data_IF_440400073772
#
_entry.id   IF_440400073772
#
_cell.length_a   1.000
_cell.length_b   1.000
_cell.length_c   1.000
_cell.angle_alpha   90.00
_cell.angle_beta   90.00
_cell.angle_gamma   90.00
#
_symmetry.space_group_name_H-M   'P 1'
#
loop_
_entity.id
_entity.type
_entity.pdbx_description
1 polymer ?
#
# COMPACT_ATOMS: atom_id res chain seq x y z
N UNK A 1 -56.99 19.03 -20.15
CA UNK A 1 -56.06 18.89 -19.93
C UNK A 1 -55.25 18.03 -21.24
N UNK A 2 -53.98 18.70 -21.32
CA UNK A 2 -53.37 18.16 -23.04
C UNK A 2 -52.20 17.41 -22.89
N UNK A 3 -51.90 16.33 -22.79
CA UNK A 3 -51.41 15.40 -23.44
C UNK A 3 -49.40 15.76 -23.00
N UNK A 4 -48.69 15.89 -22.34
CA UNK A 4 -47.19 15.93 -22.39
C UNK A 4 -46.71 15.14 -23.66
N UNK A 5 -45.93 15.02 -24.19
CA UNK A 5 -45.17 14.74 -25.28
C UNK A 5 -44.11 13.68 -24.95
N UNK A 6 -43.80 12.40 -25.78
CA UNK A 6 -42.85 11.68 -25.36
C UNK A 6 -41.59 11.79 -25.30
N UNK A 7 -40.68 11.43 -24.35
CA UNK A 7 -39.56 11.19 -24.13
C UNK A 7 -38.76 11.03 -25.09
N UNK A 8 -37.64 11.68 -25.93
CA UNK A 8 -36.51 11.14 -26.95
C UNK A 8 -35.53 10.11 -26.12
N UNK A 9 -35.05 9.47 -27.26
CA UNK A 9 -34.78 8.05 -26.73
C UNK A 9 -32.94 9.01 -26.76
N UNK A 10 -31.79 8.37 -26.46
CA UNK A 10 -30.45 8.74 -26.39
C UNK A 10 -30.02 8.50 -27.75
N UNK A 11 -29.80 8.77 -29.04
CA UNK A 11 -28.81 8.36 -29.86
C UNK A 11 -27.54 7.91 -29.50
N UNK A 12 -27.53 6.31 -29.92
CA UNK A 12 -26.45 5.96 -29.78
C UNK A 12 -25.34 6.33 -30.62
N UNK A 13 -23.60 6.55 -30.49
CA UNK A 13 -23.07 6.65 -31.06
C UNK A 13 -21.98 5.62 -31.73
N UNK A 14 -22.06 5.34 -32.71
CA UNK A 14 -21.34 4.06 -33.69
C UNK A 14 -20.05 3.92 -33.50
N UNK A 15 -19.89 2.47 -33.08
CA UNK A 15 -19.05 1.93 -32.69
C UNK A 15 -18.29 1.72 -34.00
N UNK A 16 -17.41 2.34 -33.58
CA UNK A 16 -16.10 2.15 -35.03
C UNK A 16 -15.65 0.52 -34.67
N UNK A 17 -15.77 -0.12 -35.71
CA UNK A 17 -15.50 -1.68 -35.92
C UNK A 17 -14.11 -1.33 -36.71
N UNK A 18 -12.85 -1.41 -35.87
CA UNK A 18 -12.01 -1.71 -36.66
C UNK A 18 -11.38 -2.67 -36.69
N UNK A 19 -10.93 -3.46 -37.84
CA UNK A 19 -9.81 -4.23 -38.41
C UNK A 19 -9.74 -5.59 -37.37
N UNK A 20 -9.74 -6.81 -37.79
CA UNK A 20 -8.95 -7.76 -37.92
C UNK A 20 -7.99 -7.45 -38.64
N UNK A 21 -6.74 -8.10 -38.15
CA UNK A 21 -5.34 -8.66 -39.28
C UNK A 21 -4.41 -7.78 -39.59
N UNK A 22 -3.53 -7.80 -39.06
CA UNK A 22 -1.58 -8.11 -39.81
C UNK A 22 -1.18 -8.91 -39.09
N UNK A 23 -0.13 -9.74 -39.12
CA UNK A 23 0.37 -10.28 -38.48
C UNK A 23 1.84 -8.61 -37.56
N UNK A 24 1.78 -8.74 -36.43
CA UNK A 24 2.96 -7.61 -36.15
C UNK A 24 3.81 -8.10 -36.56
N UNK A 25 4.87 -7.36 -37.07
CA UNK A 25 6.55 -7.67 -37.52
C UNK A 25 6.74 -7.86 -36.08
N UNK A 26 7.95 -8.56 -35.97
CA UNK A 26 8.50 -8.95 -34.40
C UNK A 26 8.92 -7.34 -34.50
N UNK A 27 8.30 -6.19 -33.67
CA UNK A 27 9.33 -5.46 -32.78
C UNK A 27 10.94 -5.66 -32.63
N UNK A 28 11.85 -5.38 -33.07
CA UNK A 28 13.20 -4.98 -32.27
C UNK A 28 12.86 -4.22 -30.75
N UNK A 29 12.46 -4.73 -29.65
CA UNK A 29 12.68 -4.41 -28.72
C UNK A 29 13.84 -4.63 -28.14
N UNK A 30 14.50 -3.54 -28.59
CA UNK A 30 15.73 -3.43 -27.52
C UNK A 30 15.52 -3.26 -25.99
N UNK A 31 16.10 -4.36 -25.45
CA UNK A 31 16.20 -4.31 -23.74
C UNK A 31 15.94 -2.93 -23.36
N UNK A 32 14.80 -2.53 -23.26
CA UNK A 32 14.22 -1.54 -22.23
C UNK A 32 14.36 -2.38 -20.66
N UNK A 33 15.51 -2.68 -20.31
CA UNK A 33 14.98 -3.21 -18.57
C UNK A 33 13.91 -2.61 -17.94
N UNK A 34 12.92 -3.45 -17.84
CA UNK A 34 11.56 -3.29 -17.09
C UNK A 34 11.94 -2.44 -16.00
N UNK A 35 10.89 -0.85 -16.30
CA UNK A 35 11.62 -0.12 -15.00
C UNK A 35 10.69 -0.84 -14.58
N UNK A 36 11.15 -0.66 -12.73
CA UNK A 36 10.44 -1.34 -11.95
C UNK A 36 9.01 -0.01 -11.74
N UNK A 37 7.83 -0.73 -11.65
CA UNK A 37 6.82 0.21 -11.44
C UNK A 37 6.67 0.53 -9.65
N UNK A 38 6.82 2.29 -10.12
CA UNK A 38 7.24 2.70 -8.89
C UNK A 38 5.70 3.29 -8.29
N UNK A 39 4.90 2.37 -6.92
CA UNK A 39 3.64 2.87 -6.38
C UNK A 39 3.90 3.83 -5.13
N UNK A 40 5.08 4.48 -5.64
CA UNK A 40 5.44 5.45 -4.69
C UNK A 40 5.84 6.89 -5.25
N UNK A 41 5.66 8.30 -4.98
CA UNK A 41 6.16 8.98 -5.62
C UNK A 41 7.30 9.04 -5.28
N UNK A 42 8.35 10.15 -6.58
CA UNK A 42 9.56 9.78 -6.28
C UNK A 42 10.38 10.10 -5.44
N UNK A 43 12.07 9.48 -4.93
CA UNK A 43 12.61 10.00 -4.20
C UNK A 43 12.83 11.42 -3.97
N UNK A 44 12.69 11.35 -2.48
CA UNK A 44 12.93 13.02 -1.87
C UNK A 44 12.22 13.42 -0.93
N UNK A 45 12.76 13.87 -0.02
CA UNK A 45 12.45 14.48 1.40
C UNK A 45 11.15 14.10 1.74
N UNK A 46 10.20 14.80 1.06
CA UNK A 46 8.95 14.90 1.50
C UNK A 46 8.21 13.84 1.13
N UNK A 47 8.90 12.43 0.03
CA UNK A 47 7.91 10.98 -0.57
C UNK A 47 7.14 10.53 0.61
N UNK A 48 7.33 10.82 1.79
CA UNK A 48 6.65 9.95 3.02
C UNK A 48 5.25 10.63 2.76
N UNK A 49 5.35 11.99 2.51
CA UNK A 49 3.61 12.58 2.94
C UNK A 49 3.30 12.51 0.89
N UNK A 50 3.67 12.11 -0.16
CA UNK A 50 3.29 12.10 -1.27
C UNK A 50 2.38 10.71 -1.53
N UNK A 51 1.71 10.53 -2.32
CA UNK A 51 0.63 9.51 -3.40
C UNK A 51 1.35 8.20 -3.26
N UNK A 52 0.65 7.21 -2.70
CA UNK A 52 1.43 5.89 -2.11
C UNK A 52 1.67 5.67 -1.04
N UNK A 53 2.28 6.67 -0.24
CA UNK A 53 2.54 6.47 1.08
C UNK A 53 2.32 7.43 2.34
N UNK A 54 1.82 8.65 1.92
CA UNK A 54 1.15 9.81 2.64
C UNK A 54 -0.31 8.85 3.60
N UNK A 55 -0.83 8.36 2.46
CA UNK A 55 -2.31 7.97 3.01
C UNK A 55 -2.07 6.53 3.70
N UNK A 56 -1.24 5.72 3.45
CA UNK A 56 -0.80 4.67 4.52
C UNK A 56 0.40 4.75 5.94
N UNK A 57 0.63 5.65 6.02
CA UNK A 57 1.30 5.74 7.15
C UNK A 57 2.03 7.82 7.62
N UNK A 58 1.23 8.27 6.64
CA UNK A 58 1.74 10.00 7.32
C UNK A 58 1.36 10.98 8.14
N UNK A 59 -0.20 10.16 8.50
CA UNK A 59 -0.81 11.50 9.26
C UNK A 59 -0.25 11.91 10.65
N UNK A 60 0.26 10.91 11.62
CA UNK A 60 0.61 11.68 12.39
C UNK A 60 2.72 11.99 12.66
N UNK A 61 3.24 11.70 11.31
CA UNK A 61 4.21 11.75 11.70
C UNK A 61 5.00 13.95 11.87
N UNK A 62 4.37 14.21 11.76
CA UNK A 62 5.00 15.47 12.40
C UNK A 62 4.92 16.20 13.30
N UNK A 63 4.09 15.41 14.12
CA UNK A 63 4.02 15.10 15.86
C UNK A 63 4.80 13.82 16.17
N UNK A 64 5.23 12.71 15.72
CA UNK A 64 6.46 12.47 16.05
C UNK A 64 7.68 12.58 15.55
N UNK A 65 7.77 13.03 14.53
CA UNK A 65 9.37 14.29 14.55
C UNK A 65 9.54 15.48 15.70
N UNK A 66 8.18 16.42 15.76
CA UNK A 66 8.38 17.63 16.64
C UNK A 66 8.66 17.55 18.18
N UNK A 67 7.57 15.93 18.55
CA UNK A 67 7.40 15.03 19.56
C UNK A 67 9.14 14.48 20.39
N UNK A 68 9.61 13.74 19.27
CA UNK A 68 10.79 13.74 19.14
C UNK A 68 11.71 14.43 19.93
N UNK A 69 11.83 15.29 19.20
CA UNK A 69 12.47 16.86 19.66
C UNK A 69 12.57 17.13 20.80
N UNK A 70 10.80 17.37 21.24
CA UNK A 70 10.17 17.87 22.71
C UNK A 70 10.79 17.09 23.91
N UNK A 71 11.08 15.17 23.26
CA UNK A 71 11.39 14.46 24.15
C UNK A 71 13.50 14.73 24.86
N UNK A 72 13.85 14.59 23.35
CA UNK A 72 15.04 15.16 23.45
C UNK A 72 15.60 15.99 24.33
N UNK A 73 15.00 17.19 24.34
CA UNK A 73 14.77 18.96 24.63
C UNK A 73 14.44 18.42 26.79
N UNK A 74 13.30 17.99 26.43
CA UNK A 74 12.97 17.84 28.22
C UNK A 74 13.86 16.42 28.71
N UNK A 75 14.85 15.77 28.26
CA UNK A 75 15.46 14.65 28.85
C UNK A 75 16.76 15.19 28.72
N UNK A 76 17.08 16.54 28.23
CA UNK A 76 18.37 17.10 28.64
C UNK A 76 18.00 18.32 29.40
N UNK A 77 17.34 18.73 29.63
CA UNK A 77 16.58 20.00 30.50
C UNK A 77 16.59 19.09 32.29
N UNK A 78 15.76 18.36 32.31
CA UNK A 78 15.99 17.55 33.28
C UNK A 78 16.89 16.76 34.09
N UNK A 79 17.92 16.43 32.80
CA UNK A 79 18.85 15.21 33.14
C UNK A 79 18.80 13.83 33.63
N UNK A 80 19.72 13.14 33.88
CA UNK A 80 19.56 11.58 34.51
C UNK A 80 18.57 11.63 35.47
N UNK A 81 18.01 10.86 36.05
CA UNK A 81 17.48 10.47 37.48
C UNK A 81 18.27 10.72 38.40
N UNK A 82 18.17 10.56 39.84
CA UNK A 82 19.01 10.84 41.04
C UNK A 82 20.08 9.10 40.71
N UNK A 83 20.75 9.08 40.86
CA UNK A 83 22.34 8.12 41.21
C UNK A 83 22.20 7.04 40.13
N UNK A 84 21.76 7.96 38.54
CA UNK A 84 21.90 7.34 37.42
C UNK A 84 22.92 7.81 36.26
N UNK A 85 23.91 7.23 35.81
CA UNK A 85 24.56 7.70 35.30
C UNK A 85 24.41 7.87 33.83
N UNK A 86 24.41 9.36 33.32
CA UNK A 86 23.71 9.13 31.88
C UNK A 86 23.59 8.17 30.65
N UNK A 87 24.71 7.72 30.48
CA UNK A 87 25.25 6.68 29.85
C UNK A 87 23.93 5.45 30.43
N UNK A 88 23.22 5.16 31.68
CA UNK A 88 21.88 4.31 31.99
C UNK A 88 20.82 4.85 32.36
N UNK A 89 20.36 6.19 31.36
CA UNK A 89 19.38 6.52 31.57
C UNK A 89 17.92 5.51 30.53
N UNK A 90 17.40 5.03 31.15
CA UNK A 90 16.66 4.60 30.00
C UNK A 90 15.47 5.23 28.78
N UNK A 91 15.83 6.62 29.40
CA UNK A 91 14.75 7.76 28.52
C UNK A 91 16.02 7.64 27.01
N UNK A 92 16.71 8.03 27.64
CA UNK A 92 18.09 7.86 26.23
C UNK A 92 18.12 6.74 25.65
N UNK A 93 18.34 5.34 26.11
CA UNK A 93 17.78 4.51 25.41
C UNK A 93 16.82 3.96 24.39
N UNK A 94 15.84 4.78 25.21
CA UNK A 94 14.65 4.70 24.34
C UNK A 94 14.14 5.58 23.15
N UNK A 95 14.81 7.01 23.40
CA UNK A 95 15.16 7.55 21.93
C UNK A 95 15.89 7.57 21.29
N UNK A 96 17.11 6.63 21.51
CA UNK A 96 18.25 6.40 20.33
C UNK A 96 17.60 4.93 19.67
N UNK A 97 16.83 4.09 20.35
CA UNK A 97 16.40 2.66 19.83
C UNK A 97 15.10 3.02 18.92
N UNK A 98 13.93 3.79 19.12
CA UNK A 98 12.80 3.87 18.91
C UNK A 98 13.10 5.02 18.00
N UNK A 99 13.66 6.27 18.60
CA UNK A 99 13.57 7.22 17.39
C UNK A 99 14.62 7.17 16.52
N UNK A 100 16.15 6.28 16.67
CA UNK A 100 16.88 5.92 15.55
C UNK A 100 16.12 5.14 14.63
N UNK A 101 15.14 4.17 15.28
CA UNK A 101 14.27 3.58 14.24
C UNK A 101 13.51 4.43 13.33
N UNK A 102 12.98 4.99 13.99
CA UNK A 102 11.84 5.86 13.08
C UNK A 102 12.86 7.37 11.76
N UNK A 103 13.60 7.80 12.14
CA UNK A 103 14.77 8.31 11.19
C UNK A 103 14.84 7.68 10.08
N UNK A 104 15.56 6.33 10.79
CA UNK A 104 16.27 5.10 9.79
C UNK A 104 15.43 4.78 8.75
N UNK A 105 13.77 4.64 9.10
CA UNK A 105 13.04 4.01 7.90
C UNK A 105 12.53 5.34 7.36
N UNK A 106 12.22 5.93 8.05
CA UNK A 106 12.08 7.57 7.41
C UNK A 106 13.12 8.08 6.01
N UNK A 107 13.91 8.24 6.46
CA UNK A 107 14.89 8.20 5.76
C UNK A 107 15.38 7.22 4.44
N UNK A 108 15.37 6.28 5.27
CA UNK A 108 14.97 5.00 3.76
C UNK A 108 14.13 5.13 2.75
N UNK A 109 12.44 5.07 3.23
CA UNK A 109 11.49 5.11 2.37
C UNK A 109 11.92 6.49 1.80
N UNK A 110 11.85 7.30 2.00
CA UNK A 110 12.35 8.77 1.29
C UNK A 110 13.33 8.81 0.24
N UNK A 111 14.58 8.35 0.11
CA UNK A 111 15.26 8.19 -0.13
C UNK A 111 15.32 6.98 -1.43
N UNK A 112 14.69 5.46 -1.10
CA UNK A 112 15.12 4.34 -1.64
C UNK A 112 14.79 4.33 -3.26
N UNK A 113 15.46 4.27 -3.76
CA UNK A 113 15.23 3.64 -5.70
C UNK A 113 14.41 2.32 -5.73
N UNK A 114 13.65 2.38 -6.67
CA UNK A 114 12.94 1.29 -7.67
C UNK A 114 11.71 1.18 -6.72
N UNK A 115 11.32 0.11 -6.79
CA UNK A 115 9.99 -0.40 -5.91
C UNK A 115 9.62 -0.33 -4.95
N UNK A 116 9.32 0.80 -4.27
CA UNK A 116 8.03 1.28 -2.91
C UNK A 116 6.82 0.52 -3.02
N UNK A 117 6.58 -0.43 -2.28
CA UNK A 117 5.03 -0.34 -2.28
C UNK A 117 4.35 0.41 -1.06
N UNK A 118 3.04 0.90 -1.41
CA UNK A 118 2.27 1.25 0.26
C UNK A 118 2.82 0.37 1.40
N UNK A 119 2.65 -0.33 1.70
CA UNK A 119 2.44 -1.10 3.12
C UNK A 119 4.26 -1.36 3.81
N UNK A 120 4.89 -0.56 2.29
CA UNK A 120 6.05 -0.70 3.52
C UNK A 120 6.47 0.63 4.75
N UNK A 121 5.27 0.97 4.28
CA UNK A 121 5.36 2.06 5.18
C UNK A 121 5.05 1.85 6.48
N UNK A 122 4.51 0.58 6.65
CA UNK A 122 4.04 -0.34 7.90
C UNK A 122 5.68 -0.51 8.93
N UNK A 123 6.90 -0.27 8.45
CA UNK A 123 7.82 -0.90 9.01
C UNK A 123 8.21 0.82 9.87
N UNK A 124 8.06 2.09 9.51
CA UNK A 124 8.02 3.41 9.66
C UNK A 124 6.72 3.29 11.51
N UNK A 125 5.71 2.59 11.79
CA UNK A 125 4.69 2.90 12.49
C UNK A 125 5.18 2.60 13.42
N UNK A 126 6.11 1.62 14.45
CA UNK A 126 6.38 1.18 15.67
C UNK A 126 7.48 2.32 16.45
N UNK A 127 8.16 3.06 15.42
CA UNK A 127 9.16 4.11 16.08
C UNK A 127 8.40 5.28 15.85
N UNK A 128 7.55 5.83 14.73
CA UNK A 128 6.58 6.99 14.84
C UNK A 128 5.84 7.18 15.81
N UNK A 129 5.24 5.93 16.33
CA UNK A 129 4.19 5.60 17.21
C UNK A 129 4.73 5.84 18.90
N UNK A 130 5.95 5.31 18.53
CA UNK A 130 6.30 5.43 20.00
C UNK A 130 6.83 7.01 20.43
N UNK A 131 7.36 7.67 19.37
CA UNK A 131 7.81 8.99 18.85
C UNK A 131 6.72 10.03 19.57
N UNK A 132 5.75 9.93 18.59
CA UNK A 132 4.22 10.73 18.88
C UNK A 132 3.80 10.62 19.76
N UNK A 133 3.60 9.75 21.13
CA UNK A 133 3.52 8.97 21.94
C UNK A 133 3.99 9.54 23.63
N UNK A 134 5.29 9.47 23.78
CA UNK A 134 6.22 10.14 24.38
C UNK A 134 6.31 11.60 24.14
N UNK A 135 6.33 12.21 22.80
CA UNK A 135 5.87 13.52 22.34
C UNK A 135 5.20 14.18 23.06
N UNK A 136 3.87 13.34 23.16
CA UNK A 136 2.57 13.98 23.75
C UNK A 136 3.19 14.34 25.15
N UNK A 137 3.39 13.81 26.00
CA UNK A 137 4.06 13.95 27.24
C UNK A 137 5.14 14.83 27.33
N UNK A 138 6.27 14.70 26.56
CA UNK A 138 7.02 15.82 26.83
C UNK A 138 6.69 16.88 26.66
N UNK A 139 5.99 17.48 25.56
CA UNK A 139 5.23 18.75 25.18
C UNK A 139 4.45 19.40 26.45
N UNK A 140 3.27 18.60 26.90
CA UNK A 140 2.58 19.17 27.79
C UNK A 140 3.46 19.23 29.13
N UNK A 141 4.67 18.24 29.44
CA UNK A 141 5.85 18.69 30.70
C UNK A 141 6.54 19.58 30.33
N UNK A 142 6.40 20.33 28.83
CA UNK A 142 7.25 21.95 28.98
C UNK A 142 6.14 23.01 28.74
N UNK A 143 5.67 22.25 28.42
CA UNK A 143 4.35 23.55 28.58
C UNK A 143 4.22 23.89 29.72
N UNK A 144 3.77 22.58 30.68
CA UNK A 144 3.88 22.93 32.23
C UNK A 144 4.94 23.61 33.12
N UNK A 145 6.12 23.41 32.47
CA UNK A 145 7.13 24.10 33.11
C UNK A 145 7.96 25.45 32.65
N UNK A 146 7.05 25.94 31.78
CA UNK A 146 7.50 27.25 31.12
C UNK A 146 7.14 27.93 32.11
N UNK A 147 7.79 29.38 31.90
CA UNK A 147 6.98 30.38 33.00
C UNK A 147 5.71 31.47 32.66
N UNK A 148 5.02 31.65 33.34
CA UNK A 148 3.42 32.39 33.44
C UNK A 148 3.98 33.32 32.16
N UNK A 149 2.98 33.82 31.50
CA UNK A 149 3.00 35.20 30.88
C UNK A 149 2.42 36.40 31.67
N UNK A 150 2.36 36.13 33.06
CA UNK A 150 2.23 37.47 33.96
C UNK A 150 3.27 38.26 34.26
N UNK A 151 4.57 37.58 33.81
CA UNK A 151 5.69 37.82 34.29
C UNK A 151 6.82 38.69 32.82
N UNK A 152 5.74 38.89 32.18
CA UNK A 152 6.54 39.65 30.82
C UNK A 152 7.16 40.95 30.77
N UNK A 153 6.77 41.79 31.88
CA UNK A 153 7.30 42.90 32.01
C UNK A 153 8.51 43.68 32.24
N UNK A 154 9.39 42.53 32.93
CA UNK A 154 10.94 42.59 33.42
C UNK A 154 11.38 41.49 32.75
N UNK A 155 10.99 40.85 31.35
CA UNK A 155 11.37 39.39 31.06
C UNK A 155 12.62 39.49 30.22
N UNK A 156 13.81 39.21 30.63
CA UNK A 156 15.16 38.51 29.76
C UNK A 156 14.95 38.39 28.51
N UNK A 157 16.02 38.32 27.51
CA UNK A 157 15.77 37.35 26.48
C UNK A 157 15.90 36.09 26.24
N UNK A 158 16.40 36.13 27.54
CA UNK A 158 16.17 33.75 28.17
C UNK A 158 15.25 33.47 28.78
N UNK A 159 14.11 34.54 29.48
CA UNK A 159 12.94 34.23 30.08
C UNK A 159 11.96 34.19 28.55
N UNK A 160 12.05 35.18 27.63
CA UNK A 160 11.16 35.20 26.69
C UNK A 160 11.50 33.76 25.82
N UNK A 161 12.65 33.41 25.60
CA UNK A 161 13.07 31.94 25.07
C UNK A 161 12.51 31.04 26.07
N UNK A 162 12.34 30.52 27.22
CA UNK A 162 11.87 29.84 28.04
C UNK A 162 10.59 29.76 27.74
N UNK A 163 9.64 30.71 27.24
CA UNK A 163 8.05 30.55 26.91
C UNK A 163 7.80 30.21 25.72
N UNK A 164 8.62 30.91 24.79
CA UNK A 164 8.59 30.44 23.19
C UNK A 164 8.77 29.23 22.68
N UNK A 165 9.70 28.45 23.28
CA UNK A 165 10.16 27.45 22.41
C UNK A 165 8.59 26.53 23.18
N UNK A 166 8.36 26.11 24.10
CA UNK A 166 7.32 25.24 24.97
C UNK A 166 6.43 25.54 23.62
N UNK A 167 5.95 27.01 23.69
CA UNK A 167 4.79 27.26 22.82
C UNK A 167 4.76 27.19 20.95
N UNK A 168 6.26 27.49 20.50
CA UNK A 168 6.78 26.97 19.05
C UNK A 168 6.21 25.50 19.13
N UNK A 169 6.65 24.55 20.05
CA UNK A 169 6.99 23.21 19.87
C UNK A 169 5.51 22.44 19.70
N UNK A 170 4.24 23.07 20.55
CA UNK A 170 3.17 22.68 20.73
C UNK A 170 2.14 23.04 19.39
N UNK A 171 2.75 24.42 19.28
CA UNK A 171 1.96 24.99 17.92
C UNK A 171 2.49 23.87 16.80
N UNK A 172 3.79 24.18 16.70
CA UNK A 172 4.17 23.13 15.10
C UNK A 172 3.92 21.55 15.06
N UNK A 173 3.66 21.28 16.47
CA UNK A 173 3.64 19.93 16.53
C UNK A 173 2.33 19.60 16.22
N UNK A 174 0.73 20.24 16.92
CA UNK A 174 -0.62 20.38 16.43
C UNK A 174 -0.98 20.57 15.21
N UNK A 175 -0.45 21.67 14.40
CA UNK A 175 -0.65 22.69 13.50
C UNK A 175 -0.48 21.90 12.27
N UNK A 176 0.79 21.36 12.43
CA UNK A 176 1.57 21.08 10.60
C UNK A 176 1.25 19.30 10.91
N UNK A 177 0.76 18.82 11.88
CA UNK A 177 0.08 17.03 11.69
C UNK A 177 -1.04 17.55 11.24
N UNK A 178 -2.02 18.40 11.57
CA UNK A 178 -3.42 18.89 10.85
C UNK A 178 -3.30 19.41 9.84
N UNK A 179 -2.79 20.24 9.46
CA UNK A 179 -2.29 20.52 7.56
C UNK A 179 -1.99 19.10 6.96
N UNK A 180 -1.02 18.36 7.36
CA UNK A 180 -0.46 17.28 6.97
C UNK A 180 -2.30 16.47 6.65
N UNK A 181 -2.83 15.84 7.98
CA UNK A 181 -4.34 15.41 7.97
C UNK A 181 -4.98 16.22 6.63
N UNK A 182 -5.42 17.37 7.08
CA UNK A 182 -5.96 17.88 5.62
C UNK A 182 -6.09 17.79 4.11
N UNK A 183 -4.01 17.91 4.10
CA UNK A 183 -4.36 18.00 2.21
C UNK A 183 -4.54 16.42 2.17
N UNK A 184 -4.10 15.07 3.24
CA UNK A 184 -4.58 14.01 3.17
C UNK A 184 -5.59 13.38 2.87
N UNK A 185 -6.65 14.02 3.79
CA UNK A 185 -8.28 13.86 3.36
C UNK A 185 -8.87 14.43 2.02
N UNK A 186 -7.94 15.57 2.12
CA UNK A 186 -9.01 16.20 0.15
C UNK A 186 -8.03 15.39 -0.91
N UNK A 187 -7.10 14.69 -0.82
CA UNK A 187 -5.81 13.89 -1.71
C UNK A 187 -7.11 12.45 -1.73
N UNK A 188 -7.02 11.97 -1.25
CA UNK A 188 -8.05 10.57 -0.68
C UNK A 188 -9.47 10.97 -0.65
N UNK A 189 -10.25 12.16 -0.58
CA UNK A 189 -11.65 12.34 -0.69
C UNK A 189 -12.51 11.78 0.71
N UNK A 190 -11.47 11.66 1.83
CA UNK A 190 -11.90 11.23 2.49
C UNK A 190 -12.58 11.56 3.93
N UNK A 191 -13.65 11.39 4.63
CA UNK A 191 -13.86 12.76 5.84
C UNK A 191 -14.01 14.14 5.63
N UNK A 192 -13.90 14.59 4.23
CA UNK A 192 -13.45 16.21 4.17
C UNK A 192 -14.32 16.71 5.45
N UNK A 193 -15.69 16.65 5.26
CA UNK A 193 -16.17 16.95 6.07
C UNK A 193 -16.11 17.51 7.56
N UNK A 194 -14.94 16.51 8.04
CA UNK A 194 -14.16 16.79 9.13
C UNK A 194 -13.38 17.61 9.24
N UNK A 195 -12.67 17.91 8.44
CA UNK A 195 -11.64 18.93 8.44
C UNK A 195 -11.46 20.43 9.71
N UNK A 196 -13.28 20.69 8.93
CA UNK A 196 -13.33 21.90 10.46
C UNK A 196 -12.45 22.07 11.63
N UNK A 197 -13.76 20.31 12.08
CA UNK A 197 -12.76 20.08 13.56
C UNK A 197 -11.89 19.73 13.71
N UNK A 198 -10.73 19.28 12.74
CA UNK A 198 -9.73 19.29 13.24
C UNK A 198 -9.01 19.92 13.11
N UNK A 199 -9.30 21.21 12.09
CA UNK A 199 -8.34 22.55 11.91
C UNK A 199 -8.66 23.47 13.37
N UNK A 200 -9.97 23.74 13.91
CA UNK A 200 -10.25 24.42 14.65
C UNK A 200 -9.88 23.05 16.33
N UNK A 201 -9.86 21.80 16.21
CA UNK A 201 -9.64 21.81 17.55
C UNK A 201 -8.07 21.54 18.11
N UNK A 202 -7.20 21.68 16.41
CA UNK A 202 -5.98 21.52 16.67
C UNK A 202 -5.56 23.21 17.42
N UNK A 203 -6.25 23.83 16.73
CA UNK A 203 -6.06 25.37 17.56
C UNK A 203 -6.14 25.24 18.78
N UNK A 204 -7.35 25.68 19.29
CA UNK A 204 -8.18 25.58 20.46
C UNK A 204 -7.63 24.87 21.21
N UNK A 205 -6.82 22.99 21.07
CA UNK A 205 -6.39 22.66 22.14
C UNK A 205 -4.95 23.11 21.99
N UNK A 206 -3.74 23.77 21.13
CA UNK A 206 -2.91 24.26 21.43
C UNK A 206 -2.56 25.26 22.29
N UNK A 207 -3.90 26.15 22.02
CA UNK A 207 -4.02 27.28 22.66
C UNK A 207 -4.16 27.09 24.37
N UNK A 208 -5.19 26.11 24.55
CA UNK A 208 -5.31 25.93 25.94
C UNK A 208 -4.38 25.06 26.86
N UNK A 209 -3.53 24.07 25.88
CA UNK A 209 -2.02 23.38 26.76
C UNK A 209 -1.27 25.00 26.67
N UNK A 210 -1.43 25.87 26.10
CA UNK A 210 -0.22 27.19 26.30
C UNK A 210 -1.07 28.02 27.35
N UNK A 211 -2.14 28.15 27.19
CA UNK A 211 -2.67 29.38 28.14
C UNK A 211 -3.24 28.36 29.53
N UNK A 212 -4.03 27.46 29.52
CA UNK A 212 -3.92 26.64 30.84
C UNK A 212 -3.45 25.64 30.97
N UNK A 213 -2.09 25.57 31.57
CA UNK A 213 -0.96 25.01 31.97
C UNK A 213 -1.11 23.90 32.82
N UNK A 214 -2.11 23.45 33.83
CA UNK A 214 -2.61 23.04 34.59
C UNK A 214 -3.41 21.83 33.88
N UNK A 215 -3.67 22.09 33.06
CA UNK A 215 -4.46 21.01 32.09
C UNK A 215 -3.74 20.95 30.52
N UNK A 216 -2.45 21.24 30.62
CA UNK A 216 -1.78 20.95 29.51
C UNK A 216 -1.88 19.14 29.04
N UNK A 217 -1.49 18.32 29.90
CA UNK A 217 -1.37 16.70 30.28
C UNK A 217 -3.12 16.31 29.33
N UNK A 218 -4.31 16.83 29.64
CA UNK A 218 -5.22 16.86 29.27
C UNK A 218 -5.68 17.36 28.33
N UNK A 219 -5.38 18.60 27.54
CA UNK A 219 -5.44 19.14 26.82
C UNK A 219 -4.62 18.30 25.07
N UNK A 220 -3.28 18.15 25.72
CA UNK A 220 -2.54 17.23 24.47
C UNK A 220 -2.95 16.15 24.79
N UNK A 221 -3.74 15.23 25.49
CA UNK A 221 -4.08 14.20 25.49
C UNK A 221 -5.47 14.34 24.46
N UNK A 222 -6.35 15.22 24.80
CA UNK A 222 -7.51 15.46 23.60
C UNK A 222 -7.21 15.73 22.41
N UNK A 223 -5.92 16.51 22.22
CA UNK A 223 -5.31 16.85 20.70
C UNK A 223 -4.80 15.29 19.98
N UNK A 224 -3.98 14.52 21.04
CA UNK A 224 -3.73 13.41 20.03
C UNK A 224 -4.60 12.72 19.68
N UNK A 225 -5.48 12.51 20.59
CA UNK A 225 -6.94 11.75 20.59
C UNK A 225 -7.66 12.17 19.11
N UNK A 226 -7.71 13.19 19.30
CA UNK A 226 -8.73 14.09 18.10
C UNK A 226 -7.63 13.97 16.13
N UNK A 227 -6.71 14.17 16.53
CA UNK A 227 -5.80 14.05 15.50
C UNK A 227 -5.55 12.54 14.33
N UNK A 228 -6.25 11.16 16.34
CA UNK A 228 -6.71 9.88 15.52
C UNK A 228 -7.24 9.80 14.85
N UNK A 229 -8.28 10.22 15.15
CA UNK A 229 -9.47 10.11 14.66
C UNK A 229 -10.01 9.61 12.61
N UNK A 230 -9.07 10.25 12.04
CA UNK A 230 -8.88 10.25 10.35
C UNK A 230 -7.72 9.18 10.35
N UNK A 231 -7.00 9.05 11.12
CA UNK A 231 -6.31 7.57 10.45
C UNK A 231 -6.40 6.67 10.82
N UNK A 232 -7.28 6.46 12.15
CA UNK A 232 -8.15 5.31 12.51
C UNK A 232 -9.05 4.88 11.69
N UNK A 233 -10.27 5.94 11.40
CA UNK A 233 -11.10 5.40 10.64
C UNK A 233 -10.59 5.32 9.34
N UNK A 234 -9.45 5.58 8.69
CA UNK A 234 -9.08 5.45 7.11
C UNK A 234 -8.27 3.66 7.47
N UNK A 235 -7.32 3.71 8.46
CA UNK A 235 -6.92 2.30 8.30
C UNK A 235 -8.11 1.64 8.49
N UNK A 236 -9.26 1.28 9.67
CA UNK A 236 -10.21 0.52 9.37
C UNK A 236 -11.32 -0.11 8.23
N UNK A 237 -10.77 1.15 7.25
CA UNK A 237 -11.72 0.08 6.15
C UNK A 237 -10.94 -0.54 5.48
N UNK A 238 -10.34 -1.25 6.16
CA UNK A 238 -9.48 -2.65 5.55
C UNK A 238 -10.50 -3.75 6.65
N UNK A 239 -11.01 -3.57 7.27
CA UNK A 239 -12.03 -4.21 8.17
C UNK A 239 -13.64 -4.43 7.61
N UNK A 240 -13.89 -3.48 6.44
CA UNK A 240 -14.94 -3.33 6.27
C UNK A 240 -15.37 -4.04 4.92
N UNK A 241 -14.14 -4.19 4.01
CA UNK A 241 -14.10 -4.60 2.87
C UNK A 241 -13.16 -5.48 2.22
N UNK A 242 -12.76 -6.33 1.41
CA UNK A 242 -11.81 -7.11 1.10
C UNK A 242 -11.16 -6.13 0.64
N UNK A 243 -9.49 -6.42 0.98
CA UNK A 243 -8.38 -5.35 0.29
C UNK A 243 -7.99 -6.09 -0.54
N UNK A 244 -6.64 -5.87 -1.33
CA UNK A 244 -6.00 -6.83 -2.56
C UNK A 244 -4.94 -6.95 -1.63
N UNK A 245 -5.04 -8.36 -1.61
CA UNK A 245 -4.15 -9.37 -1.04
C UNK A 245 -2.60 -9.24 -1.88
N UNK A 246 -1.57 -8.81 -2.70
CA UNK A 246 -1.04 -9.07 -3.39
C UNK A 246 -0.31 -7.46 -2.97
N UNK A 247 -0.76 -6.55 -3.04
CA UNK A 247 -0.53 -4.79 -2.51
C UNK A 247 -1.69 -4.26 -1.78
N UNK A 248 -1.43 -4.38 -0.35
CA UNK A 248 -2.26 -4.34 0.14
C UNK A 248 -2.12 -3.04 0.77
N UNK A 249 -3.54 -2.04 0.44
CA UNK A 249 -3.41 -0.69 0.68
C UNK A 249 -4.91 -0.34 1.64
N UNK A 250 -4.45 0.69 2.51
CA UNK A 250 -5.71 0.91 3.54
C UNK A 250 -6.80 1.92 2.96
N UNK A 251 -7.69 2.38 3.10
CA UNK A 251 -8.79 3.10 2.76
C UNK A 251 -9.48 2.39 1.94
N UNK A 252 -10.85 3.76 1.78
CA UNK A 252 -12.21 3.27 1.05
C UNK A 252 -11.98 3.04 -0.59
N UNK A 253 -11.12 3.68 -1.09
CA UNK A 253 -11.25 3.55 -2.52
C UNK A 253 -10.22 2.56 -2.53
N UNK A 254 -9.42 1.57 -2.10
CA UNK A 254 -8.38 0.85 -2.14
C UNK A 254 -8.86 -0.69 -2.14
N UNK A 255 -9.99 -0.22 -0.87
CA UNK A 255 -10.98 -1.47 -0.72
C UNK A 255 -12.56 -1.40 -1.61
N UNK A 256 -13.00 -0.87 -2.67
CA UNK A 256 -13.47 -0.74 -3.47
C UNK A 256 -13.17 -1.38 -4.99
N UNK A 257 -11.69 -1.12 -5.23
CA UNK A 257 -11.41 -0.65 -6.51
C UNK A 257 -10.54 -2.39 -6.07
N UNK A 258 -10.32 -3.39 -5.40
CA UNK A 258 -10.29 -4.79 -4.84
C UNK A 258 -10.74 -5.49 -5.83
N UNK A 259 -10.47 -5.41 -7.08
CA UNK A 259 -10.71 -6.54 -7.88
C UNK A 259 -8.85 -7.09 -7.90
N UNK A 260 -8.76 -7.23 -6.44
CA UNK A 260 -7.49 -8.13 -6.26
C UNK A 260 -7.59 -9.52 -6.94
N UNK A 261 -6.03 -10.18 -7.16
CA UNK A 261 -6.18 -11.30 -7.09
C UNK A 261 -6.76 -12.03 -6.67
N UNK A 262 -7.75 -11.40 -5.54
CA UNK A 262 -8.76 -11.99 -5.10
C UNK A 262 -9.90 -12.50 -5.31
N UNK A 263 -9.98 -13.89 -4.69
CA UNK A 263 -11.00 -15.27 -4.88
C UNK A 263 -12.27 -14.67 -4.88
N UNK A 264 -12.82 -13.47 -6.19
CA UNK A 264 -14.27 -12.89 -5.95
C UNK A 264 -15.20 -13.93 -5.86
N UNK A 265 -16.28 -13.57 -5.59
CA UNK A 265 -17.58 -14.96 -5.23
C UNK A 265 -17.43 -15.51 -7.38
N UNK A 266 -17.60 -14.38 -7.87
CA UNK A 266 -17.52 -14.91 -9.57
C UNK A 266 -16.36 -15.55 -10.00
N UNK A 267 -15.26 -15.07 -9.51
CA UNK A 267 -13.93 -15.64 -9.76
C UNK A 267 -13.57 -16.92 -9.28
N UNK A 268 -14.44 -17.46 -8.22
CA UNK A 268 -14.22 -18.13 -7.07
C UNK A 268 -14.99 -19.36 -7.91
N UNK A 269 -16.71 -19.12 -8.66
CA UNK A 269 -17.12 -19.91 -9.11
C UNK A 269 -16.44 -20.94 -10.64
N UNK A 270 -15.90 -20.01 -11.20
CA UNK A 270 -14.95 -19.77 -12.46
C UNK A 270 -13.59 -21.12 -12.31
N UNK A 271 -13.23 -20.47 -11.24
CA UNK A 271 -11.79 -20.98 -10.97
C UNK A 271 -12.22 -22.65 -10.13
N UNK A 272 -13.02 -22.98 -9.87
CA UNK A 272 -14.04 -24.32 -9.03
C UNK A 272 -14.05 -25.30 -10.56
N UNK A 273 -14.99 -24.16 -11.53
CA UNK A 273 -15.22 -25.02 -12.90
C UNK A 273 -14.27 -25.55 -13.38
N UNK A 274 -12.90 -24.45 -13.54
CA UNK A 274 -11.34 -25.13 -14.19
C UNK A 274 -11.11 -25.83 -13.63
N UNK A 275 -10.83 -26.25 -12.20
CA UNK A 275 -10.47 -27.40 -11.58
C UNK A 275 -11.02 -28.88 -11.52
N UNK A 276 -12.82 -28.46 -11.39
CA UNK A 276 -13.06 -29.66 -12.08
C UNK A 276 -12.57 -29.83 -13.63
N UNK A 277 -12.89 -29.18 -14.60
CA UNK A 277 -12.72 -29.82 -15.80
C UNK A 277 -11.05 -30.33 -15.97
N UNK A 278 -9.72 -29.46 -15.37
CA UNK A 278 -8.79 -30.31 -15.24
C UNK A 278 -8.63 -31.59 -14.78
N UNK A 279 -9.59 -31.91 -13.62
CA UNK A 279 -8.89 -33.09 -12.78
C UNK A 279 -10.51 -34.28 -13.39
N UNK A 280 -10.74 -33.87 -14.14
CA UNK A 280 -12.11 -35.18 -15.47
C UNK A 280 -10.60 -35.23 -16.34
N UNK A 281 -10.04 -34.35 -17.10
CA UNK A 281 -9.70 -35.11 -18.32
C UNK A 281 -8.00 -34.71 -17.86
N UNK A 282 -7.37 -34.65 -16.86
CA UNK A 282 -6.12 -35.53 -16.44
C UNK A 282 -6.02 -35.79 -14.93
N UNK A 283 -6.82 -36.71 -14.26
CA UNK A 283 -6.62 -37.07 -13.05
C UNK A 283 -5.05 -37.38 -12.70
N UNK A 284 -4.45 -37.17 -11.86
CA UNK A 284 -3.15 -37.42 -11.30
C UNK A 284 -1.82 -36.93 -11.75
N UNK A 285 -1.96 -35.78 -12.14
CA UNK A 285 -0.47 -35.59 -12.71
C UNK A 285 -0.05 -34.38 -11.60
N UNK A 286 1.36 -34.23 -11.53
CA UNK A 286 2.27 -33.65 -10.38
C UNK A 286 1.64 -31.67 -10.33
N UNK A 287 1.44 -31.13 -11.69
CA UNK A 287 1.02 -30.01 -11.65
C UNK A 287 -0.35 -30.10 -12.20
N UNK A 288 -1.58 -30.06 -11.58
CA UNK A 288 -2.70 -29.86 -12.24
C UNK A 288 -2.75 -28.75 -12.85
N UNK A 289 -2.53 -27.75 -13.15
CA UNK A 289 -2.00 -26.81 -13.97
C UNK A 289 -0.78 -25.97 -13.23
N UNK A 290 -0.26 -25.15 -14.70
CA UNK A 290 0.54 -24.08 -14.39
C UNK A 290 0.54 -22.84 -14.86
N UNK A 291 1.12 -21.70 -14.45
CA UNK A 291 0.46 -20.48 -14.92
C UNK A 291 1.67 -19.50 -15.47
N UNK A 292 1.44 -18.21 -15.65
CA UNK A 292 2.35 -17.41 -15.65
C UNK A 292 3.36 -16.61 -14.54
N UNK A 293 2.28 -16.38 -13.48
CA UNK A 293 2.69 -16.10 -12.44
C UNK A 293 2.00 -16.55 -11.38
N UNK A 294 2.98 -16.57 -10.20
CA UNK A 294 2.30 -17.14 -8.97
C UNK A 294 1.20 -16.91 -8.21
N UNK A 295 1.08 -15.70 -8.63
CA UNK A 295 -0.34 -14.69 -8.36
C UNK A 295 -1.83 -14.91 -8.96
N UNK A 296 -0.94 -15.97 -10.30
CA UNK A 296 -2.47 -16.51 -11.23
C UNK A 296 -2.29 -18.19 -10.89
N UNK A 297 -1.45 -18.54 -9.76
CA UNK A 297 -1.64 -20.15 -9.44
C UNK A 297 -2.21 -20.26 -8.50
N UNK A 298 -2.23 -18.80 -7.68
CA UNK A 298 -2.37 -19.33 -6.08
C UNK A 298 -3.93 -19.15 -5.95
N UNK A 299 -5.09 -19.13 -6.26
CA UNK A 299 -6.36 -19.49 -6.12
C UNK A 299 -6.42 -21.33 -6.24
N UNK A 300 -5.70 -21.80 -7.75
CA UNK A 300 -5.80 -23.44 -7.53
C UNK A 300 -5.31 -24.02 -6.56
N UNK A 301 -3.76 -23.85 -6.28
CA UNK A 301 -3.35 -23.96 -4.45
C UNK A 301 -4.13 -24.40 -3.39
N UNK A 302 -5.07 -22.92 -3.51
CA UNK A 302 -5.76 -22.47 -2.08
C UNK A 302 -7.22 -23.23 -2.31
N UNK A 303 -7.75 -23.83 -3.29
CA UNK A 303 -8.79 -24.65 -4.01
C UNK A 303 -8.37 -26.58 -4.14
N UNK A 304 -7.44 -26.53 -3.67
CA UNK A 304 -6.91 -27.86 -3.37
C UNK A 304 -6.48 -28.34 -4.73
N UNK A 305 -6.38 -27.98 -6.09
CA UNK A 305 -5.37 -27.90 -7.61
C UNK A 305 -3.98 -27.70 -7.16
N UNK A 306 -3.20 -28.74 -7.55
CA UNK A 306 -1.38 -28.64 -7.23
C UNK A 306 -1.49 -27.44 -8.26
N UNK A 307 -0.74 -26.05 -8.05
CA UNK A 307 -0.21 -25.00 -8.87
C UNK A 307 1.02 -24.97 -8.92
N UNK A 308 1.44 -24.41 -10.46
CA UNK A 308 2.50 -23.63 -10.10
C UNK A 308 3.08 -22.28 -11.19
N UNK A 309 3.90 -21.68 -11.38
CA UNK A 309 3.97 -20.43 -12.13
C UNK A 309 5.55 -21.11 -12.66
N UNK A 310 5.48 -20.75 -14.32
CA UNK A 310 6.62 -20.87 -15.33
C UNK A 310 7.48 -19.60 -14.83
N UNK A 311 6.94 -18.54 -14.57
CA UNK A 311 7.49 -17.32 -15.15
C UNK A 311 7.60 -16.60 -13.72
N UNK A 312 7.34 -17.50 -12.42
CA UNK A 312 8.08 -16.49 -10.75
C UNK A 312 6.89 -16.24 -10.06
N UNK A 313 7.14 -14.62 -9.63
CA UNK A 313 6.19 -14.08 -8.61
C UNK A 313 5.54 -12.72 -9.85
N UNK A 314 6.53 -12.41 -10.88
CA UNK A 314 6.56 -11.55 -11.57
C UNK A 314 5.60 -11.80 -13.02
N UNK A 315 6.10 -12.69 -13.10
CA UNK A 315 5.18 -13.52 -14.99
C UNK A 315 6.28 -13.27 -15.66
N UNK A 316 8.04 -13.06 -15.51
CA UNK A 316 9.01 -12.39 -16.03
C UNK A 316 10.23 -13.02 -15.69
N UNK A 317 10.34 -13.61 -14.25
CA UNK A 317 11.24 -14.49 -13.82
C UNK A 317 11.88 -15.82 -15.08
N UNK A 318 12.71 -15.91 -15.03
CA UNK A 318 13.38 -16.84 -16.23
C UNK A 318 13.72 -18.18 -15.31
N UNK A 319 12.33 -18.54 -14.61
CA UNK A 319 12.42 -20.40 -13.77
C UNK A 319 12.03 -21.19 -14.54
N UNK A 320 12.19 -21.45 -15.90
CA UNK A 320 11.82 -22.53 -16.64
C UNK A 320 12.01 -21.84 -18.65
N UNK A 321 12.37 -22.69 -18.97
CA UNK A 321 12.27 -22.51 -20.61
C UNK A 321 11.42 -23.76 -21.13
N UNK A 322 11.47 -23.21 -22.32
CA UNK A 322 10.28 -24.18 -23.17
C UNK A 322 10.79 -25.95 -23.04
N UNK A 323 12.44 -26.53 -23.14
CA UNK A 323 12.56 -26.89 -22.89
C UNK A 323 12.48 -28.12 -21.28
N UNK A 324 12.39 -27.48 -20.53
CA UNK A 324 12.24 -27.35 -19.27
C UNK A 324 10.82 -28.11 -19.06
N UNK A 325 9.69 -27.66 -20.33
CA UNK A 325 8.41 -27.40 -19.87
C UNK A 325 7.89 -29.02 -20.78
N UNK A 326 8.86 -29.26 -21.67
CA UNK A 326 8.51 -29.79 -22.85
C UNK A 326 9.09 -31.33 -21.95
N UNK A 327 10.10 -31.41 -21.11
CA UNK A 327 10.62 -32.52 -20.53
C UNK A 327 9.43 -33.13 -19.36
N UNK A 328 8.86 -31.89 -18.69
CA UNK A 328 7.66 -32.22 -17.82
C UNK A 328 6.34 -32.63 -18.44
N UNK A 329 6.22 -32.08 -19.54
CA UNK A 329 4.83 -32.50 -20.42
C UNK A 329 4.92 -33.49 -20.74
N UNK A 330 6.06 -34.51 -21.45
CA UNK A 330 6.45 -35.78 -22.02
C UNK A 330 6.45 -36.71 -20.49
N UNK A 331 6.76 -36.00 -19.14
CA UNK A 331 7.03 -37.27 -18.26
C UNK A 331 5.40 -37.19 -17.62
N UNK A 332 4.19 -36.67 -18.23
CA UNK A 332 2.81 -36.82 -17.28
C UNK A 332 3.16 -35.34 -16.15
N UNK A 333 3.77 -35.17 -16.10
CA UNK A 333 4.07 -34.02 -14.90
C UNK A 333 3.41 -32.73 -14.80
N UNK A 334 3.15 -32.43 -16.03
CA UNK A 334 2.30 -31.15 -16.69
C UNK A 334 1.48 -31.36 -17.61
N UNK A 335 0.30 -30.90 -18.33
CA UNK A 335 -0.24 -30.97 -19.22
C UNK A 335 -1.00 -29.27 -19.57
N UNK A 336 -2.16 -29.10 -18.46
CA UNK A 336 -2.77 -27.54 -18.38
C UNK A 336 -1.24 -26.51 -18.24
N UNK A 337 -1.90 -25.39 -19.13
CA UNK A 337 -1.12 -24.30 -18.60
C UNK A 337 -2.06 -23.11 -18.97
N UNK A 338 -2.07 -21.91 -17.51
CA UNK A 338 -3.27 -20.93 -17.50
C UNK A 338 -2.40 -19.12 -17.86
N UNK A 339 -2.74 -18.65 -18.87
CA UNK A 339 -2.22 -17.46 -19.10
C UNK A 339 -3.09 -16.49 -19.46
N UNK A 340 -2.34 -15.60 -18.84
CA UNK A 340 -2.96 -14.02 -18.48
C UNK A 340 -2.81 -13.25 -16.94
N UNK A 341 -4.33 -12.25 -16.83
CA UNK A 341 -4.57 -12.23 -15.73
C UNK A 341 -3.39 -11.38 -15.11
N UNK A 342 -3.21 -10.64 -13.71
CA UNK A 342 -2.69 -9.09 -13.61
C UNK A 342 -1.31 -9.14 -14.57
N UNK A 343 -0.59 -9.73 -14.50
CA UNK A 343 0.77 -9.96 -14.41
C UNK A 343 1.26 -10.01 -16.26
N UNK A 344 0.29 -10.30 -16.91
CA UNK A 344 0.28 -10.89 -18.51
C UNK A 344 0.82 -9.60 -19.29
N UNK A 345 0.71 -8.19 -19.02
CA UNK A 345 1.29 -7.22 -19.83
C UNK A 345 2.99 -6.89 -19.63
N UNK A 346 3.50 -7.88 -18.35
CA UNK A 346 5.00 -7.85 -18.49
C UNK A 346 5.61 -8.50 -19.66
N UNK A 347 4.84 -9.55 -19.94
CA UNK A 347 5.32 -10.21 -21.84
C UNK A 347 6.15 -11.73 -21.42
N UNK A 348 6.03 -11.82 -19.91
CA UNK A 348 6.20 -13.71 -19.64
C UNK A 348 7.64 -14.06 -19.86
N UNK A 349 8.05 -14.76 -19.55
CA UNK A 349 9.48 -15.74 -20.14
C UNK A 349 9.13 -16.35 -21.34
N UNK A 350 10.65 -17.11 -21.68
CA UNK A 350 10.44 -18.32 -22.93
C UNK A 350 9.63 -19.52 -22.37
N UNK A 351 9.42 -20.07 -21.53
CA UNK A 351 7.96 -21.10 -21.52
C UNK A 351 6.97 -20.15 -21.55
N UNK A 352 6.28 -19.41 -21.08
CA UNK A 352 5.24 -18.59 -21.65
C UNK A 352 4.71 -18.22 -23.16
N UNK A 353 6.35 -18.17 -23.81
CA UNK A 353 6.63 -17.34 -25.33
C UNK A 353 6.19 -19.09 -25.43
N UNK A 354 6.76 -19.99 -25.35
CA UNK A 354 6.66 -21.43 -26.34
C UNK A 354 5.14 -22.03 -25.82
N UNK A 355 4.62 -21.86 -24.70
CA UNK A 355 3.09 -22.04 -24.15
C UNK A 355 2.23 -21.64 -25.74
N UNK A 356 2.57 -19.80 -25.81
CA UNK A 356 1.75 -19.45 -27.05
C UNK A 356 1.94 -19.70 -28.32
N UNK A 357 3.09 -20.44 -28.80
CA UNK A 357 3.31 -20.86 -29.79
C UNK A 357 2.82 -22.12 -30.47
N UNK A 358 3.06 -23.53 -28.92
CA UNK A 358 2.84 -24.46 -29.52
C UNK A 358 1.71 -25.29 -29.26
N UNK A 359 1.46 -24.59 -27.71
CA UNK A 359 0.15 -25.44 -26.70
C UNK A 359 -1.36 -25.00 -27.78
N UNK A 360 -2.11 -26.01 -27.85
CA UNK A 360 -3.72 -25.82 -28.35
C UNK A 360 -4.09 -24.77 -27.31
N UNK A 361 -4.56 -23.69 -28.23
CA UNK A 361 -5.85 -23.05 -27.14
C UNK A 361 -6.88 -23.59 -27.03
N UNK A 362 -7.44 -23.78 -25.58
CA UNK A 362 -8.81 -24.56 -25.09
C UNK A 362 -9.87 -23.42 -24.97
N UNK A 363 -11.10 -23.46 -26.06
CA UNK A 363 -12.32 -22.51 -26.07
C UNK A 363 -12.56 -22.74 -24.44
N UNK A 364 -13.10 -21.15 -24.10
CA UNK A 364 -13.23 -21.02 -22.86
C UNK A 364 -14.52 -21.82 -22.47
N UNK A 365 -15.69 -21.86 -23.39
CA UNK A 365 -16.98 -22.67 -22.76
C UNK A 365 -16.68 -24.20 -22.62
N UNK A 366 -15.42 -24.99 -22.63
CA UNK A 366 -14.93 -26.46 -22.62
C UNK A 366 -15.18 -26.58 -21.09
N UNK A 367 -14.14 -25.20 -20.32
CA UNK A 367 -13.98 -25.14 -18.86
C UNK A 367 -14.70 -24.11 -17.56
N UNK A 368 -16.28 -23.76 -18.94
CA UNK A 368 -17.15 -23.21 -17.98
C UNK A 368 -17.36 -21.48 -17.96
N UNK A 369 -16.07 -20.90 -19.13
CA UNK A 369 -16.50 -19.69 -19.05
C UNK A 369 -17.30 -19.01 -20.28
N UNK A 370 -18.09 -18.07 -20.53
CA UNK A 370 -18.48 -17.41 -21.21
C UNK A 370 -17.48 -17.43 -22.61
N UNK A 371 -18.35 -17.23 -23.73
CA UNK A 371 -17.73 -17.30 -25.20
C UNK A 371 -17.09 -15.67 -25.17
N UNK A 372 -17.76 -14.43 -24.69
CA UNK A 372 -17.22 -13.53 -24.55
C UNK A 372 -16.32 -12.86 -23.41
N UNK A 373 -15.60 -14.51 -22.84
CA UNK A 373 -14.56 -13.91 -21.78
C UNK A 373 -13.35 -13.84 -22.51
N UNK A 374 -13.19 -12.07 -22.63
CA UNK A 374 -12.11 -11.11 -23.42
C UNK A 374 -11.26 -11.22 -22.27
N UNK A 375 -11.51 -11.10 -20.49
CA UNK A 375 -10.40 -10.59 -19.61
C UNK A 375 -9.04 -11.47 -19.19
N UNK A 376 -8.29 -11.99 -19.83
CA UNK A 376 -7.14 -12.40 -19.18
C UNK A 376 -6.41 -13.63 -19.49
N UNK A 377 -7.70 -14.46 -18.76
CA UNK A 377 -7.10 -16.15 -18.77
C UNK A 377 -7.24 -16.69 -19.62
N UNK A 378 -6.25 -17.16 -20.56
CA UNK A 378 -6.11 -18.28 -21.36
C UNK A 378 -6.04 -19.87 -21.12
N UNK A 379 -6.84 -20.72 -21.24
CA UNK A 379 -6.36 -22.20 -20.89
C UNK A 379 -5.61 -22.86 -21.86
N UNK A 380 -4.30 -23.15 -22.31
CA UNK A 380 -3.78 -24.52 -23.19
C UNK A 380 -3.46 -26.15 -22.78
N UNK A 381 -3.44 -26.75 -23.73
CA UNK A 381 -3.49 -27.60 -23.74
C UNK A 381 -2.12 -27.98 -24.58
N UNK A 382 -1.08 -28.51 -23.79
CA UNK A 382 0.55 -28.60 -24.06
C UNK A 382 0.75 -30.14 -24.35
N UNK A 383 -0.45 -31.03 -24.24
CA UNK A 383 0.15 -32.70 -24.16
C UNK A 383 -0.11 -32.63 -26.13
N UNK A 384 1.30 -33.58 -26.04
CA UNK A 384 1.29 -34.10 -27.64
C UNK A 384 2.45 -32.80 -28.53
N UNK A 385 2.49 -31.31 -27.43
CA UNK A 385 2.85 -30.69 -27.89
C UNK A 385 4.84 -30.54 -27.62
N UNK A 386 5.22 -31.61 -27.20
CA UNK A 386 6.79 -31.64 -26.67
C UNK A 386 7.47 -31.41 -27.52
N UNK A 387 7.94 -31.41 -28.82
CA UNK A 387 8.64 -31.38 -29.92
C UNK A 387 8.56 -29.83 -30.32
N UNK A 388 7.99 -29.38 -30.33
CA UNK A 388 7.32 -27.84 -30.66
C UNK A 388 7.89 -27.11 -29.36
N UNK A 389 7.11 -27.14 -28.30
CA UNK A 389 7.96 -26.92 -26.97
C UNK A 389 9.59 -26.97 -27.04
N UNK A 390 10.04 -27.94 -27.16
CA UNK A 390 11.29 -28.42 -26.70
C UNK A 390 12.40 -27.58 -28.01
N UNK A 391 11.65 -26.79 -29.01
CA UNK A 391 12.84 -25.81 -30.23
C UNK A 391 12.98 -24.48 -29.34
N UNK A 392 12.59 -24.01 -28.35
CA UNK A 392 12.65 -22.78 -27.86
C UNK A 392 13.63 -23.28 -26.72
#
# INVERSE_FOLDING_TARGET
>A
MPRAPPAAAPRGTPASAEAAGAPAAPARHAKRAAQPVAFAASPGPLRLFGKGLGDQGAWIVPLALIGMLAYAILIAREGPPEGVARRRDMRVAALIAMGGWFVTEAVVLSVSKGIVHPYYISALAPGCAAMAGVGVVALARLARGARPLANLRSASLRSLAELALPAALVGAALLATAAVEVVLMRREEYMVWFEPVVIAGAMLLAFAVIAVRRFASVAMAAAFLLLLVVPTGYASSTWLAPIEGTFPAAGPTQTAGAGGVGIGGADLARVRKLIAYVRTHRPGTRWGILSDASVTAAPFWLLGLPSGSLAGYSGTDPVIDGRGLARRVARGEARYVILGGEFSTRGGNRATAAVLRACEQLAPTLWGAPQSYVHGLVLFDCAGHEAELARE
#
